data_IF_109634680718
#
_entry.id   IF_109634680718
#
_cell.length_a   1.000
_cell.length_b   1.000
_cell.length_c   1.000
_cell.angle_alpha   90.00
_cell.angle_beta   90.00
_cell.angle_gamma   90.00
#
_symmetry.space_group_name_H-M   'P 1'
#
loop_
_entity.id
_entity.type
_entity.pdbx_description
1 polymer ?
#
# COMPACT_ATOMS: atom_id res chain seq x y z
N UNK A 1 4.48 -37.65 31.05
CA UNK A 1 3.64 -36.66 30.59
C UNK A 1 2.98 -35.55 31.26
N UNK A 2 4.18 -34.87 31.00
CA UNK A 2 3.68 -33.09 31.48
C UNK A 2 4.48 -32.43 29.95
N UNK A 3 5.08 -32.95 28.45
CA UNK A 3 5.80 -32.11 27.53
C UNK A 3 4.54 -31.42 26.51
N UNK A 4 3.64 -32.21 26.77
CA UNK A 4 2.40 -31.60 25.62
C UNK A 4 2.21 -30.24 26.48
N UNK A 5 1.91 -30.15 27.96
CA UNK A 5 1.36 -28.94 28.24
C UNK A 5 2.38 -27.26 27.95
N UNK A 6 3.84 -28.20 28.43
CA UNK A 6 4.96 -27.28 28.77
C UNK A 6 4.95 -26.36 26.91
N UNK A 7 5.11 -27.13 25.64
CA UNK A 7 5.13 -27.24 24.76
C UNK A 7 3.82 -25.82 23.71
N UNK A 8 2.62 -26.32 24.30
CA UNK A 8 1.51 -25.79 24.17
C UNK A 8 1.49 -24.09 24.94
N UNK A 9 2.11 -23.99 26.23
CA UNK A 9 2.26 -22.73 26.65
C UNK A 9 3.68 -22.26 25.85
N UNK A 10 4.77 -22.63 25.28
CA UNK A 10 5.38 -22.33 24.30
C UNK A 10 4.92 -21.78 23.27
N UNK A 11 4.85 -22.62 22.87
CA UNK A 11 3.86 -22.07 21.04
C UNK A 11 2.76 -20.84 20.93
N UNK A 12 2.10 -20.72 22.49
CA UNK A 12 0.81 -19.59 22.56
C UNK A 12 1.81 -18.51 23.16
N UNK A 13 2.94 -18.43 23.79
CA UNK A 13 3.74 -17.49 23.91
C UNK A 13 4.72 -17.00 22.88
N UNK A 14 5.22 -17.88 22.20
CA UNK A 14 5.76 -17.94 20.60
C UNK A 14 5.38 -16.90 19.71
N UNK A 15 3.89 -17.33 19.66
CA UNK A 15 3.02 -16.51 18.73
C UNK A 15 2.62 -15.59 19.09
N UNK A 16 2.18 -15.00 20.37
CA UNK A 16 1.79 -13.79 20.79
C UNK A 16 3.25 -12.81 20.38
N UNK A 17 4.66 -13.27 21.19
CA UNK A 17 5.65 -12.53 20.67
C UNK A 17 6.15 -12.35 18.83
N UNK A 18 5.77 -13.01 18.15
CA UNK A 18 5.82 -13.04 16.66
C UNK A 18 4.91 -12.19 15.91
N UNK A 19 3.58 -12.07 16.59
CA UNK A 19 2.34 -11.98 16.14
C UNK A 19 1.52 -10.74 16.81
N UNK A 20 1.98 -10.59 18.14
CA UNK A 20 1.54 -9.10 18.79
C UNK A 20 2.45 -8.00 18.15
N UNK A 21 1.91 -7.22 17.29
CA UNK A 21 2.11 -5.97 16.53
C UNK A 21 2.33 -5.34 17.89
N UNK A 22 2.86 -5.15 19.08
CA UNK A 22 2.64 -4.20 19.83
C UNK A 22 1.65 -3.63 19.33
N UNK A 23 1.25 -3.41 21.11
CA UNK A 23 0.07 -2.55 21.23
C UNK A 23 1.03 -0.64 21.61
N UNK A 24 1.91 -0.42 20.53
CA UNK A 24 2.54 0.94 20.12
C UNK A 24 1.55 1.49 20.34
N UNK A 25 1.50 2.70 21.31
CA UNK A 25 1.24 3.88 21.67
C UNK A 25 1.29 4.75 20.27
N UNK A 26 0.38 4.62 19.31
CA UNK A 26 0.70 6.07 17.84
C UNK A 26 0.58 6.94 18.12
N UNK A 27 -0.01 7.33 19.27
CA UNK A 27 -0.20 8.67 19.93
C UNK A 27 0.94 9.35 20.64
N UNK A 28 1.71 8.33 20.82
CA UNK A 28 3.04 8.69 21.49
C UNK A 28 4.31 9.02 20.61
N UNK A 29 4.32 8.20 19.25
CA UNK A 29 4.92 7.70 18.68
C UNK A 29 4.84 9.26 17.34
N UNK A 30 3.52 9.37 17.48
CA UNK A 30 3.28 10.59 16.36
C UNK A 30 3.65 12.24 17.70
N UNK A 31 3.67 11.95 18.37
CA UNK A 31 4.24 13.04 19.18
C UNK A 31 5.66 13.32 18.97
N UNK A 32 6.25 11.88 19.67
CA UNK A 32 7.36 12.02 19.16
C UNK A 32 8.87 12.23 17.93
N UNK A 33 7.59 11.65 17.04
CA UNK A 33 7.87 12.03 15.23
C UNK A 33 7.84 13.41 15.01
N UNK A 34 7.44 14.02 15.76
CA UNK A 34 6.24 15.71 15.17
C UNK A 34 5.66 15.58 14.29
N UNK A 35 4.65 14.26 13.79
CA UNK A 35 3.42 14.37 13.28
C UNK A 35 2.17 14.86 14.21
N UNK A 36 2.01 15.48 15.23
CA UNK A 36 0.99 16.33 15.70
C UNK A 36 0.97 17.04 15.76
N UNK A 37 0.74 17.66 14.35
CA UNK A 37 0.57 18.70 13.95
C UNK A 37 -1.03 19.08 13.41
N UNK A 38 -1.70 19.76 14.17
CA UNK A 38 -3.07 20.35 13.78
C UNK A 38 -3.27 21.21 12.87
N UNK A 39 -2.77 20.61 11.26
CA UNK A 39 -2.73 21.88 10.14
C UNK A 39 -3.67 20.93 8.80
N UNK A 40 -4.51 21.17 8.70
CA UNK A 40 -5.02 20.63 7.14
C UNK A 40 -4.05 20.95 6.04
N UNK A 41 -2.65 20.95 5.86
CA UNK A 41 -2.19 21.45 5.04
C UNK A 41 -0.58 20.49 4.80
N UNK A 42 -1.10 20.01 3.40
CA UNK A 42 0.31 19.48 2.69
C UNK A 42 0.50 17.50 3.20
N UNK A 43 0.38 17.50 2.18
CA UNK A 43 0.91 15.94 2.18
C UNK A 43 2.57 15.49 1.28
N UNK A 44 3.09 16.51 2.29
CA UNK A 44 4.87 16.90 2.20
C UNK A 44 5.55 16.60 3.31
N UNK A 45 6.36 15.53 3.41
CA UNK A 45 7.43 15.42 4.15
C UNK A 45 8.16 16.85 4.77
N UNK A 46 8.39 17.14 5.86
CA UNK A 46 9.12 18.21 6.07
C UNK A 46 10.81 18.30 5.42
N UNK A 47 10.94 17.74 5.22
CA UNK A 47 12.47 16.86 4.29
C UNK A 47 12.10 15.79 3.22
N UNK A 48 10.41 16.08 2.91
CA UNK A 48 10.40 15.19 1.12
C UNK A 48 10.76 16.65 0.68
N UNK A 49 11.82 16.45 -0.42
CA UNK A 49 12.01 17.61 -1.70
C UNK A 49 10.80 17.65 -2.54
N UNK A 50 10.51 18.62 -2.90
CA UNK A 50 9.00 18.60 -3.60
C UNK A 50 9.78 17.07 -4.85
N UNK A 51 8.74 16.23 -5.23
CA UNK A 51 8.45 15.75 -6.31
C UNK A 51 8.73 16.72 -7.47
N UNK A 52 9.67 16.84 -7.70
CA UNK A 52 9.35 18.01 -9.42
C UNK A 52 9.12 16.93 -10.38
N UNK A 53 8.26 17.44 -10.78
CA UNK A 53 7.43 16.63 -12.14
C UNK A 53 8.29 16.72 -13.06
N UNK A 54 9.43 15.78 -13.20
CA UNK A 54 10.23 16.30 -13.85
C UNK A 54 10.36 14.89 -15.07
N UNK A 55 10.09 14.95 -16.10
CA UNK A 55 9.73 14.28 -16.86
C UNK A 55 9.84 12.25 -16.71
N UNK A 56 8.51 12.04 -16.48
CA UNK A 56 8.29 10.45 -16.55
C UNK A 56 8.91 9.52 -17.40
N UNK A 57 9.81 10.35 -18.37
CA UNK A 57 10.66 9.61 -19.14
C UNK A 57 11.92 9.18 -18.62
N UNK A 58 12.30 10.13 -17.53
CA UNK A 58 14.02 9.60 -16.68
C UNK A 58 13.11 9.08 -15.43
N UNK A 59 12.38 7.93 -15.35
CA UNK A 59 12.13 7.61 -13.64
C UNK A 59 12.65 6.42 -14.73
N UNK A 60 13.47 5.49 -14.04
CA UNK A 60 14.25 4.12 -13.84
C UNK A 60 13.03 3.35 -13.66
N UNK A 61 11.97 3.71 -13.10
CA UNK A 61 10.86 2.63 -12.45
C UNK A 61 9.76 3.07 -13.83
N UNK A 62 9.58 3.84 -14.56
CA UNK A 62 8.49 4.37 -15.72
C UNK A 62 8.56 3.14 -16.56
N UNK A 63 10.15 2.58 -17.03
CA UNK A 63 10.13 1.63 -18.12
C UNK A 63 9.58 0.13 -17.70
N UNK A 64 9.57 0.07 -16.40
CA UNK A 64 9.20 -1.33 -15.69
C UNK A 64 7.40 -1.29 -16.14
N UNK A 65 6.73 -0.31 -15.17
CA UNK A 65 5.67 0.17 -15.58
C UNK A 65 5.14 0.37 -16.81
N UNK A 66 5.69 0.54 -17.48
CA UNK A 66 4.80 0.42 -19.50
C UNK A 66 4.68 -1.29 -19.81
N UNK A 67 6.33 -2.25 -19.09
CA UNK A 67 6.33 -3.31 -19.79
C UNK A 67 4.78 -3.87 -19.11
N UNK A 68 4.46 -3.83 -17.95
CA UNK A 68 3.46 -4.30 -17.44
C UNK A 68 2.27 -4.30 -16.94
N UNK A 69 2.26 -2.39 -17.58
CA UNK A 69 0.94 -2.40 -17.85
C UNK A 69 0.11 -2.05 -19.10
N UNK A 70 0.56 -2.24 -20.20
CA UNK A 70 0.48 -2.87 -21.63
C UNK A 70 -0.79 -4.34 -21.49
N UNK A 71 -0.39 -4.84 -20.37
CA UNK A 71 -1.37 -6.13 -19.94
C UNK A 71 -2.56 -6.03 -19.40
N UNK A 72 -3.17 -4.50 -19.38
CA UNK A 72 -4.48 -4.46 -18.25
C UNK A 72 -5.45 -3.49 -18.88
N UNK A 73 -4.91 -2.81 -19.97
CA UNK A 73 -5.80 -1.60 -20.83
C UNK A 73 -6.77 -2.17 -22.16
N UNK A 74 -6.55 -3.51 -22.47
CA UNK A 74 -7.49 -4.10 -24.04
C UNK A 74 -9.16 -4.24 -23.53
N UNK A 75 -9.43 -4.01 -22.38
CA UNK A 75 -11.19 -5.04 -22.45
C UNK A 75 -12.13 -3.45 -22.54
N UNK A 76 -11.81 -2.66 -23.03
CA UNK A 76 -13.52 -1.94 -22.93
C UNK A 76 -13.93 -0.81 -23.74
N UNK A 77 -13.97 -0.94 -25.42
CA UNK A 77 -15.53 -1.28 -26.74
C UNK A 77 -15.09 -1.34 -27.59
N UNK A 78 -16.06 -2.42 -27.74
CA UNK A 78 -17.16 -2.52 -29.06
C UNK A 78 -18.19 -2.96 -29.06
N UNK A 79 -19.12 -2.28 -28.90
CA UNK A 79 -20.60 -2.27 -29.01
C UNK A 79 -20.91 -2.22 -30.61
N UNK A 80 -21.02 -3.04 -31.40
CA UNK A 80 -21.04 -2.69 -33.08
C UNK A 80 -22.69 -2.29 -33.38
N UNK A 81 -22.84 -0.80 -33.59
CA UNK A 81 -23.37 -0.21 -34.49
C UNK A 81 -24.77 -0.40 -34.54
N UNK A 82 -26.08 -0.35 -34.89
CA UNK A 82 -27.24 -0.32 -35.27
C UNK A 82 -27.80 -0.84 -36.56
N UNK A 83 -28.06 -1.30 -36.97
CA UNK A 83 -28.54 -2.18 -38.35
C UNK A 83 -30.37 -2.02 -37.95
N UNK A 84 -30.89 -0.88 -38.27
CA UNK A 84 -32.09 -1.16 -38.61
C UNK A 84 -32.33 -1.99 -40.42
N UNK A 85 -33.27 -2.52 -40.17
CA UNK A 85 -34.15 -3.30 -41.43
C UNK A 85 -34.85 -4.65 -41.36
N UNK A 86 -36.08 -4.66 -40.94
CA UNK A 86 -37.13 -4.30 -41.75
C UNK A 86 -37.49 -4.94 -42.64
N UNK A 87 -38.59 -6.73 -42.96
CA UNK A 87 -39.37 -6.86 -43.57
C UNK A 87 -39.77 -8.41 -43.15
#
# INVERSE_FOLDING_TARGET
>A
MGRGRAKAKQTKVARQLKYNSGGTDLSRLANELGASTSSPISSQPPNGEPFEDDDEEDDPYARYADMYNDDDDEDEESDPSSQRRGA
#
